data_IF_082760953381
#
_entry.id   IF_082760953381
#
_cell.length_a   1.000
_cell.length_b   1.000
_cell.length_c   1.000
_cell.angle_alpha   90.00
_cell.angle_beta   90.00
_cell.angle_gamma   90.00
#
_symmetry.space_group_name_H-M   'P 1'
#
loop_
_entity.id
_entity.type
_entity.pdbx_description
1 polymer ?
#
# COMPACT_ATOMS: atom_id res chain seq x y z
N UNK A 1 39.85 -65.45 13.16
CA UNK A 1 38.38 -66.62 12.97
C UNK A 1 37.41 -65.91 13.65
N UNK A 2 36.74 -65.19 13.46
CA UNK A 2 35.85 -64.69 12.49
C UNK A 2 34.31 -63.37 12.71
N UNK A 3 34.38 -62.82 11.83
CA UNK A 3 33.51 -62.07 11.42
C UNK A 3 32.91 -60.65 12.05
N UNK A 4 32.39 -59.73 11.87
CA UNK A 4 32.27 -58.80 11.72
C UNK A 4 30.50 -59.05 11.20
N UNK A 5 29.04 -57.73 12.03
CA UNK A 5 29.18 -56.34 11.74
C UNK A 5 28.32 -56.21 12.20
N UNK A 6 28.56 -54.55 12.53
CA UNK A 6 27.51 -53.67 12.27
C UNK A 6 26.57 -52.81 12.48
N UNK A 7 26.57 -51.73 13.34
CA UNK A 7 25.53 -51.30 13.05
C UNK A 7 25.69 -49.38 12.77
N UNK A 8 25.21 -48.96 12.25
CA UNK A 8 25.34 -47.79 11.16
C UNK A 8 24.63 -46.99 12.20
N UNK A 9 24.72 -45.42 12.14
CA UNK A 9 23.60 -44.41 12.22
C UNK A 9 22.12 -44.58 11.37
N UNK A 10 21.08 -43.81 11.64
CA UNK A 10 21.32 -42.35 11.32
C UNK A 10 20.71 -41.44 12.46
N UNK A 11 21.18 -40.36 13.27
CA UNK A 11 20.24 -38.95 13.68
C UNK A 11 20.40 -38.07 12.53
N UNK A 12 19.46 -38.06 11.57
CA UNK A 12 19.68 -37.04 10.81
C UNK A 12 17.98 -36.86 9.71
N UNK A 13 17.43 -37.68 10.01
CA UNK A 13 16.02 -37.71 9.12
C UNK A 13 14.77 -36.67 8.82
N UNK A 14 15.00 -35.64 10.12
CA UNK A 14 13.74 -34.50 9.86
C UNK A 14 14.45 -33.48 8.99
N UNK A 15 15.50 -32.94 8.69
CA UNK A 15 15.20 -31.39 7.97
C UNK A 15 15.73 -31.69 7.05
N UNK A 16 15.98 -33.05 6.51
CA UNK A 16 15.58 -33.19 4.63
C UNK A 16 14.03 -33.07 4.03
N UNK A 17 13.31 -33.05 4.92
CA UNK A 17 11.69 -33.33 4.86
C UNK A 17 11.12 -31.82 4.38
N UNK A 18 12.14 -31.23 5.08
CA UNK A 18 11.35 -29.43 5.01
C UNK A 18 12.07 -28.88 3.98
N UNK A 19 13.22 -28.94 3.82
CA UNK A 19 14.00 -28.51 2.17
C UNK A 19 13.54 -28.98 1.43
N UNK A 20 13.12 -30.47 1.29
CA UNK A 20 12.52 -30.68 -0.05
C UNK A 20 11.29 -30.55 -0.33
N UNK A 21 10.65 -29.73 0.57
CA UNK A 21 8.91 -29.23 0.49
C UNK A 21 9.19 -27.80 0.00
N UNK A 22 10.15 -27.11 0.89
CA UNK A 22 10.53 -26.06 0.60
C UNK A 22 10.87 -26.06 -1.31
N UNK A 23 11.81 -26.69 -1.70
CA UNK A 23 12.37 -26.70 -3.03
C UNK A 23 11.44 -26.78 -3.81
N UNK A 24 10.38 -28.04 -3.50
CA UNK A 24 9.53 -28.32 -4.68
C UNK A 24 8.63 -27.11 -4.29
N UNK A 25 7.94 -26.32 -3.49
CA UNK A 25 7.41 -25.03 -3.65
C UNK A 25 7.66 -24.23 -4.61
N UNK A 26 8.74 -24.16 -4.72
CA UNK A 26 10.02 -23.20 -5.32
C UNK A 26 9.73 -23.29 -6.87
N UNK A 27 9.80 -24.53 -7.04
CA UNK A 27 10.33 -25.13 -8.73
C UNK A 27 8.76 -25.42 -8.81
N UNK A 28 7.31 -24.84 -8.49
CA UNK A 28 6.26 -24.71 -8.76
C UNK A 28 5.51 -23.70 -9.69
N UNK A 29 6.43 -23.87 -11.24
CA UNK A 29 6.02 -22.75 -12.26
C UNK A 29 4.54 -22.22 -11.88
N UNK A 30 3.38 -22.84 -11.51
CA UNK A 30 2.24 -22.26 -11.48
C UNK A 30 2.16 -21.44 -10.71
N UNK A 31 3.13 -21.11 -9.26
CA UNK A 31 3.01 -19.93 -8.26
C UNK A 31 3.68 -18.99 -8.71
N UNK A 32 4.99 -19.14 -9.45
CA UNK A 32 4.79 -18.09 -10.35
C UNK A 32 4.43 -17.12 -11.77
N UNK A 33 3.51 -17.85 -12.24
CA UNK A 33 2.66 -17.63 -12.64
C UNK A 33 1.08 -16.91 -12.36
N UNK A 34 0.90 -17.54 -11.00
CA UNK A 34 -0.44 -16.67 -10.32
C UNK A 34 0.64 -15.48 -9.36
N UNK A 35 1.80 -15.52 -9.13
CA UNK A 35 2.06 -14.26 -8.78
C UNK A 35 2.36 -12.92 -9.69
N UNK A 36 2.86 -13.40 -11.24
CA UNK A 36 2.88 -12.50 -12.19
C UNK A 36 1.22 -12.05 -12.48
N UNK A 37 0.56 -13.38 -12.43
CA UNK A 37 -0.93 -12.61 -12.81
C UNK A 37 -1.61 -11.76 -11.40
N UNK A 38 -1.10 -11.81 -10.62
CA UNK A 38 -1.64 -11.11 -9.59
C UNK A 38 -1.21 -9.75 -9.58
N UNK A 39 -0.02 -10.12 -9.48
CA UNK A 39 1.38 -8.54 -9.42
C UNK A 39 0.63 -7.42 -10.55
N UNK A 40 0.51 -7.70 -11.39
CA UNK A 40 -0.41 -7.14 -12.84
C UNK A 40 -1.39 -6.26 -12.29
N UNK A 41 -2.64 -6.61 -11.41
CA UNK A 41 -3.77 -6.08 -11.35
C UNK A 41 -3.92 -6.53 -9.52
N UNK A 42 -3.43 -7.00 -8.72
CA UNK A 42 -3.46 -7.32 -7.20
C UNK A 42 -3.46 -5.94 -6.54
N UNK A 43 -2.65 -4.81 -7.03
CA UNK A 43 -2.07 -3.56 -6.01
C UNK A 43 -3.78 -3.17 -6.29
N UNK A 44 -4.19 -2.53 -7.55
CA UNK A 44 -5.85 -2.05 -7.45
C UNK A 44 -6.51 -2.73 -7.10
N UNK A 45 -6.75 -4.14 -7.20
CA UNK A 45 -8.06 -4.59 -6.26
C UNK A 45 -7.70 -4.79 -4.94
N UNK A 46 -6.41 -4.87 -4.14
CA UNK A 46 -6.50 -4.25 -2.81
C UNK A 46 -6.80 -3.45 -1.79
N UNK A 47 -6.21 -2.45 -3.70
CA UNK A 47 -6.40 -0.70 -3.07
C UNK A 47 -8.12 -0.63 -2.75
N UNK A 48 -8.94 -1.04 -3.88
CA UNK A 48 -10.28 -1.25 -3.42
C UNK A 48 -10.68 -2.05 -2.40
N UNK A 49 -10.41 -3.04 -2.20
CA UNK A 49 -10.83 -3.67 -0.83
C UNK A 49 -10.57 -2.79 0.44
N UNK A 50 -9.46 -2.04 0.48
CA UNK A 50 -9.17 -1.43 1.51
C UNK A 50 -9.82 -0.52 1.76
N UNK A 51 -10.17 0.82 0.00
CA UNK A 51 -10.78 1.48 0.35
C UNK A 51 -12.33 1.11 0.87
N UNK A 52 -13.02 -0.30 0.23
CA UNK A 52 -14.06 -0.04 1.42
C UNK A 52 -14.15 -0.51 2.28
N UNK A 53 -13.18 -1.10 2.97
CA UNK A 53 -12.53 -1.30 4.11
C UNK A 53 -12.66 0.05 5.19
N UNK A 54 -11.92 0.80 4.63
CA UNK A 54 -11.89 2.22 5.14
C UNK A 54 -13.42 2.84 5.21
N UNK A 55 -13.96 2.95 4.40
CA UNK A 55 -15.39 3.43 4.25
C UNK A 55 -16.10 2.75 4.90
N UNK A 56 -15.97 1.96 5.26
CA UNK A 56 -16.77 1.06 6.25
C UNK A 56 -16.67 1.40 7.84
N UNK A 57 -15.36 1.50 7.97
CA UNK A 57 -14.46 1.93 9.72
C UNK A 57 -14.98 3.45 9.64
N UNK A 58 -14.87 4.07 8.71
CA UNK A 58 -15.02 5.39 9.25
C UNK A 58 -16.80 5.62 10.48
N UNK A 59 -17.81 4.69 10.05
CA UNK A 59 -19.01 4.35 10.84
C UNK A 59 -18.51 4.08 12.38
N UNK A 60 -17.47 3.14 12.55
CA UNK A 60 -16.98 2.52 14.00
C UNK A 60 -15.80 3.27 14.58
N UNK A 61 -15.24 3.68 13.68
CA UNK A 61 -13.88 3.54 13.98
C UNK A 61 -13.11 4.82 12.81
N UNK A 62 -14.10 6.15 13.29
CA UNK A 62 -13.74 7.40 12.08
C UNK A 62 -12.10 7.89 12.13
N UNK A 63 -11.44 7.81 13.09
CA UNK A 63 -9.77 8.18 12.68
C UNK A 63 -9.26 7.06 11.42
N UNK A 64 -9.64 6.03 12.19
CA UNK A 64 -8.73 4.66 11.45
C UNK A 64 -9.05 4.46 10.07
N UNK A 65 -10.43 4.57 9.79
CA UNK A 65 -11.20 4.47 8.34
C UNK A 65 -10.43 5.71 7.56
N UNK A 66 -10.90 6.94 8.10
CA UNK A 66 -10.56 8.30 7.27
C UNK A 66 -8.86 8.53 7.06
N UNK A 67 -7.87 7.81 7.87
CA UNK A 67 -6.76 7.40 7.94
C UNK A 67 -6.29 6.66 6.57
N UNK A 68 -6.89 5.47 6.71
CA UNK A 68 -7.16 4.50 5.56
C UNK A 68 -7.41 5.37 3.87
N UNK A 69 -8.45 5.61 3.96
CA UNK A 69 -9.03 6.58 2.73
C UNK A 69 -7.49 7.55 2.60
N UNK A 70 -7.28 8.18 3.41
CA UNK A 70 -6.50 9.30 3.16
C UNK A 70 -5.15 8.71 2.47
N UNK A 71 -4.37 7.46 3.35
CA UNK A 71 -3.49 6.79 2.68
C UNK A 71 -3.85 6.29 1.28
N UNK A 72 -4.58 5.83 0.86
CA UNK A 72 -4.95 5.27 -0.55
C UNK A 72 -5.00 6.44 -1.71
N UNK A 73 -5.71 7.82 -1.25
CA UNK A 73 -6.04 9.17 -1.71
C UNK A 73 -4.90 9.66 -2.41
N UNK A 74 -3.97 9.57 -1.29
CA UNK A 74 -2.54 9.95 -1.36
C UNK A 74 -1.66 9.53 -2.03
N UNK A 75 -1.70 8.19 -1.96
CA UNK A 75 -0.67 7.56 -2.93
C UNK A 75 -1.29 6.89 -3.92
N UNK A 76 -2.58 7.33 -4.38
CA UNK A 76 -2.98 7.34 -5.95
C UNK A 76 -2.73 8.04 -6.56
N UNK A 77 -3.27 9.67 -6.03
CA UNK A 77 -3.54 10.44 -6.31
C UNK A 77 -2.49 11.94 -5.91
N UNK A 78 -0.93 11.31 -5.43
CA UNK A 78 0.20 11.91 -4.91
C UNK A 78 0.95 12.84 -6.19
N UNK A 79 0.86 13.00 -7.27
CA UNK A 79 1.06 13.56 -8.30
C UNK A 79 0.17 14.85 -8.97
N UNK A 80 -1.31 14.55 -8.42
CA UNK A 80 -1.89 15.26 -9.07
C UNK A 80 -2.17 16.44 -8.04
N UNK A 81 -1.94 15.84 -6.87
CA UNK A 81 -2.12 16.99 -5.56
C UNK A 81 -0.51 17.51 -5.45
N UNK A 82 0.48 17.25 -5.64
CA UNK A 82 1.40 17.91 -5.78
C UNK A 82 1.23 19.74 -6.88
N UNK A 83 0.90 18.60 -7.73
CA UNK A 83 0.35 19.77 -8.92
C UNK A 83 -0.47 20.71 -8.78
N UNK A 84 -1.37 20.65 -8.32
CA UNK A 84 -2.66 21.32 -7.32
C UNK A 84 -2.18 22.27 -6.27
N UNK A 85 -1.10 21.65 -5.90
CA UNK A 85 -0.22 22.83 -5.18
C UNK A 85 0.95 23.72 -5.48
N UNK A 86 1.39 22.94 -6.40
CA UNK A 86 2.62 23.84 -7.34
C UNK A 86 1.37 24.74 -8.12
N UNK A 87 0.11 24.66 -8.40
CA UNK A 87 -0.72 25.76 -9.63
C UNK A 87 -1.63 26.64 -8.76
N UNK A 88 -1.39 26.68 -7.46
CA UNK A 88 -2.72 27.43 -6.65
C UNK A 88 -2.93 28.79 -7.52
N UNK A 89 -1.75 29.24 -7.54
CA UNK A 89 -1.66 30.78 -8.05
C UNK A 89 -2.91 30.78 -9.45
N UNK A 90 -2.12 29.81 -10.04
CA UNK A 90 -3.18 29.94 -11.39
C UNK A 90 -4.41 29.12 -11.49
N UNK A 91 -4.59 28.69 -10.19
CA UNK A 91 -6.10 28.02 -9.94
C UNK A 91 -7.25 29.61 -9.84
N UNK A 92 -6.82 30.34 -8.88
CA UNK A 92 -6.76 31.49 -7.97
C UNK A 92 -7.67 32.22 -9.28
N UNK A 93 -6.17 32.88 -10.27
CA UNK A 93 -6.64 33.85 -11.52
C UNK A 93 -7.39 33.16 -12.02
N UNK A 94 -7.49 32.08 -12.88
CA UNK A 94 -8.80 31.29 -13.86
C UNK A 94 -9.70 31.02 -13.24
N UNK A 95 -10.07 30.77 -11.81
CA UNK A 95 -11.16 30.79 -11.44
C UNK A 95 -11.65 32.25 -10.67
N UNK A 96 -11.22 33.08 -10.39
CA UNK A 96 -11.24 34.44 -9.44
C UNK A 96 -11.36 33.82 -7.96
N UNK A 97 -10.87 35.60 -7.26
CA UNK A 97 -10.67 35.28 -5.79
C UNK A 97 -11.80 34.79 -4.94
N UNK A 98 -12.98 35.16 -5.03
CA UNK A 98 -13.70 34.69 -4.19
C UNK A 98 -14.36 33.32 -4.79
N UNK A 99 -14.46 32.85 -5.63
CA UNK A 99 -14.35 31.08 -5.99
C UNK A 99 -13.29 30.15 -5.06
N UNK A 100 -12.12 30.79 -5.40
CA UNK A 100 -11.19 29.73 -4.60
C UNK A 100 -11.22 29.74 -3.57
N UNK A 101 -11.74 31.11 -2.34
CA UNK A 101 -12.04 31.67 -1.14
C UNK A 101 -12.66 30.59 -0.30
N UNK A 102 -13.98 30.80 -1.19
CA UNK A 102 -14.99 29.63 -1.14
C UNK A 102 -14.42 28.06 -1.13
N UNK A 103 -13.68 27.89 -2.19
CA UNK A 103 -13.12 26.72 -1.92
C UNK A 103 -11.71 26.24 -1.17
N UNK A 104 -11.37 27.03 -0.55
CA UNK A 104 -10.45 26.69 0.18
C UNK A 104 -10.65 26.84 2.00
N UNK A 105 -12.08 27.38 1.89
CA UNK A 105 -12.63 27.57 3.26
C UNK A 105 -13.19 26.29 3.29
N UNK A 106 -13.76 25.70 2.18
CA UNK A 106 -14.27 23.96 2.09
C UNK A 106 -13.18 23.66 2.61
N UNK A 107 -12.31 23.16 2.61
CA UNK A 107 -11.27 22.21 2.25
C UNK A 107 -10.74 22.51 4.26
N UNK A 108 -10.35 23.62 4.44
CA UNK A 108 -10.66 23.88 5.64
C UNK A 108 -11.36 23.57 6.64
N UNK A 109 -12.77 23.56 6.40
CA UNK A 109 -13.79 22.79 7.40
C UNK A 109 -13.91 21.02 7.13
N UNK A 110 -13.58 20.52 5.66
CA UNK A 110 -13.23 18.82 5.69
C UNK A 110 -11.90 18.60 6.61
N UNK A 111 -10.80 19.64 6.66
CA UNK A 111 -9.88 19.34 7.49
C UNK A 111 -9.95 19.29 8.71
N UNK A 112 -11.14 20.04 9.55
CA UNK A 112 -11.52 20.19 10.70
C UNK A 112 -11.84 19.07 11.45
N UNK A 113 -13.45 18.71 10.27
CA UNK A 113 -14.30 17.36 9.99
C UNK A 113 -14.12 16.79 10.18
N UNK A 114 -12.42 16.24 9.47
CA UNK A 114 -12.26 14.71 8.62
C UNK A 114 -10.56 14.32 8.93
N UNK A 115 -9.82 15.17 10.23
CA UNK A 115 -8.33 15.62 9.92
C UNK A 115 -7.80 13.88 9.83
N UNK A 116 -7.93 12.44 9.93
CA UNK A 116 -7.14 11.91 9.76
C UNK A 116 -7.07 11.45 8.38
N UNK A 117 -8.16 11.91 7.69
CA UNK A 117 -7.94 11.63 5.93
C UNK A 117 -6.76 12.33 5.38
N UNK A 118 -6.50 13.81 6.00
CA UNK A 118 -5.28 14.58 5.67
C UNK A 118 -4.31 14.32 6.06
N UNK A 119 -4.03 13.69 7.43
CA UNK A 119 -2.56 12.91 7.96
C UNK A 119 -2.30 12.14 7.11
N UNK A 120 -3.63 11.10 7.12
CA UNK A 120 -3.18 9.77 5.48
C UNK A 120 -2.77 10.24 4.52
N UNK A 121 -3.33 10.99 3.99
CA UNK A 121 -2.39 11.61 2.47
C UNK A 121 -1.29 12.33 2.68
N UNK A 122 -0.77 13.39 3.73
CA UNK A 122 0.64 14.02 4.15
C UNK A 122 1.89 12.60 4.20
N UNK A 123 1.31 11.50 4.70
CA UNK A 123 1.99 10.47 4.96
C UNK A 123 1.96 10.03 3.66
N UNK A 124 1.32 9.26 3.28
CA UNK A 124 1.18 8.59 1.85
C UNK A 124 1.97 9.53 1.25
N UNK A 125 1.99 10.70 0.57
CA UNK A 125 2.79 11.60 -0.22
C UNK A 125 4.01 11.64 0.29
N UNK A 126 3.97 11.96 1.12
CA UNK A 126 5.61 11.96 2.04
C UNK A 126 6.27 11.15 2.07
N UNK A 127 6.04 9.61 2.25
CA UNK A 127 6.19 8.28 1.87
C UNK A 127 6.48 7.86 0.40
N UNK A 128 5.96 8.14 -0.19
CA UNK A 128 6.18 8.10 -1.70
C UNK A 128 7.04 8.91 -2.27
N UNK A 129 7.10 9.84 -2.12
CA UNK A 129 8.32 11.30 -1.86
C UNK A 129 9.97 10.45 -1.73
N UNK A 130 10.34 9.99 -0.29
CA UNK A 130 11.25 9.34 -0.04
C UNK A 130 11.52 7.90 -0.61
N UNK A 131 10.48 7.09 -1.26
CA UNK A 131 10.81 5.99 -1.76
C UNK A 131 11.08 5.74 -2.95
N UNK A 132 10.37 6.72 -3.82
CA UNK A 132 10.15 7.23 -5.13
C UNK A 132 10.54 8.39 -5.29
N UNK A 133 11.84 9.08 -4.98
CA UNK A 133 12.39 10.03 -6.04
C UNK A 133 12.09 9.86 -7.46
N UNK A 134 11.16 10.41 -7.74
CA UNK A 134 11.10 10.48 -9.46
C UNK A 134 12.40 11.99 -9.80
N UNK A 135 13.24 11.75 -10.11
CA UNK A 135 14.31 12.41 -10.96
C UNK A 135 13.03 13.15 -11.51
N UNK A 136 13.07 14.52 -11.00
CA UNK A 136 12.80 15.75 -11.30
C UNK A 136 13.11 15.86 -13.28
#
# INVERSE_FOLDING_TARGET
MAEKPSDNKPENSKKDSLSDKLEALKKNKNVEGIYNYAASNTKDTIAYILMVIGIVMLFTHSFYGGTIVGILFGLYFSKELVEIFNNLNDLIEQQGMVRSLIFGGLLLALFIMAPSIFIGVALAVGLRYIIFPESS
#
